data_IF_660900448093
#
_entry.id   IF_660900448093
#
_cell.length_a   1.000
_cell.length_b   1.000
_cell.length_c   1.000
_cell.angle_alpha   90.00
_cell.angle_beta   90.00
_cell.angle_gamma   90.00
#
_symmetry.space_group_name_H-M   'P 1'
#
loop_
_entity.id
_entity.type
_entity.pdbx_description
1 polymer ?
#
# COMPACT_ATOMS: atom_id res chain seq x y z
N UNK A 1 -20.30 -9.70 26.67
CA UNK A 1 -20.02 -8.65 25.63
C UNK A 1 -20.93 -7.54 25.28
N UNK A 2 -20.52 -6.26 25.53
CA UNK A 2 -21.36 -5.46 24.93
C UNK A 2 -21.98 -4.48 23.81
N UNK A 3 -23.44 -4.85 23.50
CA UNK A 3 -24.07 -4.03 23.08
C UNK A 3 -23.47 -3.07 21.53
N UNK A 4 -22.76 -2.31 22.42
CA UNK A 4 -21.69 -1.50 20.95
C UNK A 4 -20.82 -1.80 20.22
N UNK A 5 -20.37 -3.11 20.61
CA UNK A 5 -18.98 -4.02 20.22
C UNK A 5 -20.38 -4.48 19.13
N UNK A 6 -21.43 -5.39 18.88
CA UNK A 6 -21.74 -6.29 18.48
C UNK A 6 -22.36 -5.13 17.08
N UNK A 7 -22.75 -3.56 17.09
CA UNK A 7 -23.29 -2.74 16.59
C UNK A 7 -22.39 -2.34 15.64
N UNK A 8 -21.07 -2.17 15.99
CA UNK A 8 -19.82 -1.89 14.75
C UNK A 8 -19.22 -3.19 14.03
N UNK A 9 -19.77 -4.52 14.82
CA UNK A 9 -19.46 -5.58 14.09
C UNK A 9 -20.48 -5.82 12.99
N UNK A 10 -21.77 -5.63 12.87
CA UNK A 10 -23.15 -5.39 12.53
C UNK A 10 -22.74 -4.88 10.56
N UNK A 11 -22.44 -2.94 11.55
CA UNK A 11 -21.96 -2.20 10.54
C UNK A 11 -20.95 -3.03 9.13
N UNK A 12 -19.87 -3.57 9.55
CA UNK A 12 -18.68 -3.92 9.33
C UNK A 12 -19.14 -5.37 8.55
N UNK A 13 -20.23 -5.79 8.82
CA UNK A 13 -20.69 -7.44 7.91
C UNK A 13 -21.62 -6.68 6.90
N UNK A 14 -22.36 -5.83 7.25
CA UNK A 14 -23.21 -5.33 5.98
C UNK A 14 -22.28 -4.42 4.56
N UNK A 15 -21.16 -4.10 5.32
CA UNK A 15 -20.13 -3.45 4.29
C UNK A 15 -19.79 -4.03 2.98
N UNK A 16 -19.42 -5.68 3.71
CA UNK A 16 -18.81 -6.27 2.98
C UNK A 16 -19.87 -7.29 1.68
N UNK A 17 -20.82 -7.19 2.15
CA UNK A 17 -22.28 -7.70 1.26
C UNK A 17 -22.53 -6.92 0.34
N UNK A 18 -22.53 -5.31 0.14
CA UNK A 18 -22.55 -4.66 -0.75
C UNK A 18 -21.42 -4.88 -2.73
N UNK A 19 -20.13 -5.71 -2.27
CA UNK A 19 -19.40 -5.56 -3.03
C UNK A 19 -19.91 -6.58 -4.43
N UNK A 20 -21.20 -6.43 -4.80
CA UNK A 20 -21.91 -8.01 -5.77
C UNK A 20 -21.29 -6.97 -7.34
N UNK A 21 -20.47 -6.24 -7.36
CA UNK A 21 -20.25 -5.13 -8.67
C UNK A 21 -19.24 -5.80 -9.61
N UNK A 22 -19.30 -6.56 -10.65
CA UNK A 22 -18.15 -6.49 -11.15
C UNK A 22 -16.52 -7.61 -10.58
N UNK A 23 -16.53 -8.88 -11.14
CA UNK A 23 -15.42 -10.10 -11.23
C UNK A 23 -14.36 -9.86 -11.82
N UNK A 24 -13.33 -9.96 -11.80
CA UNK A 24 -12.34 -9.98 -12.65
C UNK A 24 -12.06 -11.47 -12.31
N UNK A 25 -11.83 -12.47 -13.05
CA UNK A 25 -11.16 -13.86 -12.99
C UNK A 25 -10.51 -14.20 -13.43
N UNK A 26 -9.39 -15.01 -12.97
CA UNK A 26 -8.22 -15.73 -13.58
C UNK A 26 -6.99 -14.78 -14.22
N UNK A 27 -7.16 -13.92 -13.14
CA UNK A 27 -6.03 -12.55 -13.54
C UNK A 27 -4.27 -13.31 -13.22
N UNK A 28 -3.72 -13.35 -14.85
CA UNK A 28 -2.72 -13.86 -15.11
C UNK A 28 -1.60 -12.22 -15.15
N UNK A 29 -0.73 -12.09 -14.49
CA UNK A 29 0.12 -10.84 -14.64
C UNK A 29 1.83 -11.20 -14.86
N UNK A 30 2.35 -11.13 -16.30
CA UNK A 30 3.98 -11.17 -16.17
C UNK A 30 4.49 -9.73 -16.87
N UNK A 31 5.71 -9.95 -15.54
CA UNK A 31 6.25 -9.27 -16.01
C UNK A 31 8.05 -9.45 -16.58
N UNK A 32 8.47 -9.02 -17.69
CA UNK A 32 9.86 -9.50 -17.83
C UNK A 32 10.39 -8.03 -19.00
N UNK A 33 11.75 -8.26 -19.58
CA UNK A 33 12.27 -7.31 -20.20
C UNK A 33 12.44 -5.72 -19.74
N UNK A 34 12.93 -6.20 -18.47
CA UNK A 34 13.41 -4.98 -17.78
C UNK A 34 14.43 -4.25 -17.99
N UNK A 35 14.47 -3.26 -18.17
CA UNK A 35 15.62 -2.61 -18.72
C UNK A 35 15.44 -0.88 -17.68
N UNK A 36 17.05 -1.03 -17.05
CA UNK A 36 17.20 0.43 -15.69
C UNK A 36 17.30 1.35 -16.70
N UNK A 37 18.70 1.19 -17.32
CA UNK A 37 18.74 2.51 -18.16
C UNK A 37 17.48 3.69 -18.95
N UNK A 38 16.45 2.86 -19.51
CA UNK A 38 15.07 3.40 -19.76
C UNK A 38 14.03 3.73 -19.14
N UNK A 39 14.33 3.12 -17.74
CA UNK A 39 12.97 2.88 -17.17
C UNK A 39 12.01 2.42 -17.03
N UNK A 40 12.21 1.10 -18.04
CA UNK A 40 11.07 0.26 -19.10
C UNK A 40 10.75 -1.25 -18.51
N UNK A 41 9.40 -1.43 -18.59
CA UNK A 41 9.42 -3.36 -18.90
C UNK A 41 8.29 -3.58 -19.30
N UNK A 42 8.51 -4.40 -19.84
CA UNK A 42 7.75 -5.44 -20.84
C UNK A 42 6.31 -6.03 -19.87
N UNK A 43 5.31 -5.52 -19.86
CA UNK A 43 3.89 -6.27 -19.37
C UNK A 43 2.99 -7.21 -20.02
N UNK A 44 2.58 -8.13 -20.01
CA UNK A 44 1.37 -8.93 -20.32
C UNK A 44 0.55 -9.29 -18.99
N UNK A 45 -0.69 -8.81 -19.46
CA UNK A 45 -1.63 -9.78 -18.32
C UNK A 45 -2.73 -10.03 -19.24
N UNK A 46 -3.37 -11.24 -18.45
CA UNK A 46 -4.69 -11.55 -19.30
C UNK A 46 -5.66 -12.41 -17.96
N UNK A 47 -7.10 -11.83 -18.23
CA UNK A 47 -7.83 -11.98 -17.21
C UNK A 47 -9.56 -11.96 -18.02
N UNK A 48 -10.27 -12.12 -17.02
CA UNK A 48 -11.96 -12.71 -17.65
C UNK A 48 -12.60 -11.56 -16.99
N UNK A 49 -13.28 -10.47 -17.49
CA UNK A 49 -14.51 -9.51 -17.32
C UNK A 49 -15.50 -10.21 -17.18
N UNK A 50 -15.97 -10.71 -15.80
CA UNK A 50 -17.26 -10.46 -15.98
C UNK A 50 -18.83 -9.45 -15.64
N UNK A 51 -19.14 -9.20 -16.61
CA UNK A 51 -20.06 -7.88 -16.78
C UNK A 51 -21.30 -7.64 -15.98
N UNK A 52 -21.58 -9.02 -15.81
CA UNK A 52 -23.29 -9.59 -15.01
C UNK A 52 -24.21 -8.73 -15.50
N UNK A 53 -24.62 -7.41 -14.75
CA UNK A 53 -25.74 -6.52 -15.08
C UNK A 53 -25.11 -5.24 -16.14
N UNK A 54 -23.85 -4.98 -15.78
CA UNK A 54 -23.25 -4.12 -16.05
C UNK A 54 -22.90 -3.99 -17.82
N UNK A 55 -22.99 -2.76 -18.91
CA UNK A 55 -22.56 -2.74 -20.27
C UNK A 55 -21.27 -2.61 -20.29
N UNK A 56 -20.42 -1.88 -19.21
CA UNK A 56 -19.15 -1.01 -19.32
C UNK A 56 -18.43 -1.80 -17.81
N UNK A 57 -17.61 -1.65 -18.21
CA UNK A 57 -16.78 -1.92 -16.95
C UNK A 57 -15.09 -0.91 -16.98
N UNK A 58 -14.74 0.08 -15.84
CA UNK A 58 -13.96 0.74 -16.35
C UNK A 58 -13.10 0.29 -15.13
N UNK A 59 -11.51 -0.06 -15.33
CA UNK A 59 -10.63 0.08 -14.84
C UNK A 59 -9.47 0.95 -14.48
N UNK A 60 -8.51 1.16 -13.89
CA UNK A 60 -7.37 1.80 -13.34
C UNK A 60 -6.70 1.21 -14.29
N UNK A 61 -5.62 2.49 -15.06
CA UNK A 61 -4.85 1.64 -15.47
C UNK A 61 -3.64 2.87 -16.23
N UNK A 62 -2.44 2.71 -16.17
CA UNK A 62 -1.64 3.84 -16.74
C UNK A 62 -1.21 4.92 -15.65
N UNK A 63 -0.20 5.81 -15.67
CA UNK A 63 0.62 6.94 -15.23
C UNK A 63 0.05 7.97 -15.59
N UNK A 64 0.65 8.74 -14.77
CA UNK A 64 0.45 10.77 -15.03
C UNK A 64 1.40 11.57 -15.51
N UNK A 65 1.81 10.72 -16.66
CA UNK A 65 2.70 11.77 -17.32
C UNK A 65 4.53 11.60 -17.39
N UNK A 66 4.88 11.03 -16.26
CA UNK A 66 6.05 10.76 -16.09
C UNK A 66 5.89 8.87 -16.40
N UNK A 67 4.54 8.68 -16.35
CA UNK A 67 4.19 7.28 -16.32
C UNK A 67 3.61 6.81 -17.57
N UNK A 68 4.35 6.26 -18.92
CA UNK A 68 3.63 5.52 -20.15
C UNK A 68 3.76 4.82 -20.17
N UNK A 69 2.50 4.24 -21.09
CA UNK A 69 1.94 2.77 -21.69
C UNK A 69 2.25 3.00 -22.71
N UNK A 70 3.33 2.31 -23.28
CA UNK A 70 3.30 2.39 -24.81
C UNK A 70 3.23 0.99 -25.89
N UNK A 71 3.05 1.00 -26.80
CA UNK A 71 2.72 -0.53 -27.46
C UNK A 71 1.67 -1.23 -27.31
N UNK A 72 0.26 -0.67 -26.43
CA UNK A 72 -0.58 -1.13 -25.99
C UNK A 72 -1.16 -2.05 -27.09
N UNK A 73 -1.81 -3.33 -26.96
CA UNK A 73 -2.69 -4.36 -27.82
C UNK A 73 -3.50 -4.91 -26.48
N UNK A 74 -3.98 -4.84 -27.28
CA UNK A 74 -5.38 -5.68 -26.42
C UNK A 74 -6.00 -6.85 -27.31
N UNK A 75 -6.30 -7.89 -27.04
CA UNK A 75 -7.18 -9.12 -27.71
C UNK A 75 -8.16 -9.43 -26.66
N UNK A 76 -9.23 -10.42 -27.42
CA UNK A 76 -10.31 -10.43 -26.69
C UNK A 76 -10.77 -11.65 -27.51
N UNK A 77 -10.98 -12.88 -26.85
CA UNK A 77 -11.78 -14.34 -27.36
C UNK A 77 -12.80 -13.98 -27.89
N UNK A 78 -13.46 -12.68 -28.25
CA UNK A 78 -14.85 -12.50 -29.33
C UNK A 78 -14.65 -11.47 -29.57
N UNK A 79 -15.27 -10.61 -31.13
CA UNK A 79 -15.30 -9.13 -31.21
C UNK A 79 -16.67 -8.42 -30.93
N UNK A 80 -16.91 -9.28 -29.21
CA UNK A 80 -17.98 -8.71 -28.32
C UNK A 80 -17.70 -7.29 -27.53
N UNK A 81 -16.92 -6.95 -28.05
CA UNK A 81 -15.90 -6.34 -27.07
C UNK A 81 -14.67 -5.10 -27.73
N UNK A 82 -15.72 -3.63 -27.07
CA UNK A 82 -14.95 -2.85 -27.56
C UNK A 82 -14.23 -1.91 -26.28
N UNK A 83 -12.48 -1.70 -26.41
CA UNK A 83 -12.32 -0.53 -25.55
C UNK A 83 -11.97 0.49 -26.26
N UNK A 84 -11.34 1.54 -24.51
CA UNK A 84 -10.97 3.09 -24.79
C UNK A 84 -9.74 3.01 -24.05
N UNK A 85 -8.84 3.55 -23.87
CA UNK A 85 -7.77 3.33 -23.86
C UNK A 85 -7.54 5.19 -23.11
N UNK A 86 -7.65 6.08 -22.17
CA UNK A 86 -7.92 7.62 -21.38
C UNK A 86 -6.85 7.50 -20.62
N UNK A 87 -5.39 7.78 -21.68
CA UNK A 87 -4.25 8.08 -20.95
C UNK A 87 -4.31 9.19 -19.36
N UNK A 88 -5.07 10.29 -20.25
CA UNK A 88 -5.31 11.36 -18.91
C UNK A 88 -5.82 11.27 -17.95
N UNK A 89 -7.04 10.15 -18.19
CA UNK A 89 -8.11 9.51 -16.90
C UNK A 89 -6.88 8.69 -16.10
N UNK A 90 -6.05 7.81 -16.73
CA UNK A 90 -5.60 6.77 -16.42
C UNK A 90 -6.40 5.79 -16.29
N UNK A 91 -7.75 5.68 -17.15
CA UNK A 91 -8.42 4.75 -17.35
C UNK A 91 -8.76 3.94 -18.41
N UNK A 92 -9.26 2.89 -18.30
CA UNK A 92 -9.05 1.78 -19.43
C UNK A 92 -10.52 1.31 -19.35
N UNK A 93 -11.52 1.38 -20.64
CA UNK A 93 -13.18 1.22 -20.68
C UNK A 93 -13.10 0.39 -21.40
N UNK A 94 -14.00 -0.95 -21.07
CA UNK A 94 -14.31 -1.79 -21.83
C UNK A 94 -16.10 -1.84 -21.74
N UNK A 95 -16.60 -1.95 -23.26
CA UNK A 95 -17.89 -1.90 -23.38
C UNK A 95 -18.50 -3.08 -24.14
N UNK A 96 -19.07 -3.43 -23.56
CA UNK A 96 -19.79 -4.81 -23.80
C UNK A 96 -20.86 -4.48 -25.34
N UNK A 97 -20.39 -5.73 -25.79
CA UNK A 97 -21.98 -5.68 -27.22
C UNK A 97 -22.64 -6.70 -27.02
N UNK A 98 -21.75 -8.01 -26.44
CA UNK A 98 -22.75 -8.82 -26.14
C UNK A 98 -22.03 -9.92 -25.25
N UNK A 99 -22.87 -11.07 -24.68
CA UNK A 99 -22.15 -11.80 -23.71
C UNK A 99 -21.70 -11.53 -22.26
N UNK A 100 -21.40 -12.05 -21.71
CA UNK A 100 -21.24 -12.05 -19.82
C UNK A 100 -20.06 -12.14 -19.28
N UNK A 101 -18.72 -13.15 -19.56
CA UNK A 101 -17.53 -13.35 -19.62
C UNK A 101 -16.93 -13.13 -20.97
N UNK A 102 -15.66 -12.51 -20.86
CA UNK A 102 -14.92 -11.46 -22.00
C UNK A 102 -13.32 -12.24 -21.18
N UNK A 103 -12.86 -12.90 -22.01
CA UNK A 103 -11.41 -12.72 -21.79
C UNK A 103 -10.93 -11.91 -23.01
N UNK A 104 -9.78 -11.15 -22.26
CA UNK A 104 -8.80 -10.44 -22.34
C UNK A 104 -7.40 -10.40 -22.26
N UNK A 105 -6.68 -10.40 -23.10
CA UNK A 105 -5.47 -10.27 -23.31
C UNK A 105 -4.44 -8.81 -23.48
N UNK A 106 -3.63 -8.32 -23.03
CA UNK A 106 -3.12 -6.91 -22.96
C UNK A 106 -1.85 -7.67 -22.98
N UNK A 107 -0.93 -6.85 -23.73
CA UNK A 107 0.57 -6.54 -23.75
C UNK A 107 0.70 -5.53 -24.10
N UNK A 108 2.02 -4.54 -23.26
CA UNK A 108 2.38 -3.23 -23.45
C UNK A 108 3.75 -3.03 -22.81
N UNK A 109 4.18 -2.00 -23.11
CA UNK A 109 5.63 -1.61 -22.44
C UNK A 109 5.19 -0.17 -21.49
N UNK A 110 5.55 -0.39 -20.13
CA UNK A 110 5.26 0.31 -19.22
C UNK A 110 6.54 0.90 -18.78
N UNK A 111 7.24 2.56 -18.91
CA UNK A 111 7.74 3.06 -18.42
C UNK A 111 7.60 4.10 -17.33
N UNK A 112 8.64 3.98 -16.31
CA UNK A 112 8.24 4.94 -15.11
C UNK A 112 9.76 5.10 -14.41
N UNK A 113 9.63 6.43 -15.27
CA UNK A 113 11.23 7.74 -15.15
C UNK A 113 10.90 7.99 -13.80
N UNK A 114 10.10 7.87 -12.94
CA UNK A 114 10.28 9.02 -11.34
C UNK A 114 10.97 6.94 -10.38
N UNK A 115 10.41 5.97 -11.20
CA UNK A 115 10.68 4.80 -10.12
C UNK A 115 11.80 4.37 -9.88
N UNK A 116 12.43 4.38 -11.23
CA UNK A 116 13.73 3.97 -11.59
C UNK A 116 14.89 4.90 -10.73
N UNK A 117 14.65 6.28 -11.35
CA UNK A 117 15.64 7.51 -11.02
C UNK A 117 15.43 8.16 -9.42
N UNK A 118 14.29 8.30 -8.49
CA UNK A 118 14.25 9.23 -7.39
C UNK A 118 14.69 8.10 -6.66
N UNK A 119 15.10 6.78 -6.87
CA UNK A 119 15.55 6.11 -6.04
C UNK A 119 16.75 6.00 -6.24
N UNK A 120 17.82 6.50 -7.56
CA UNK A 120 19.11 6.13 -7.34
C UNK A 120 19.91 5.71 -6.60
N UNK A 121 20.61 4.35 -6.86
CA UNK A 121 20.95 3.35 -6.27
C UNK A 121 20.36 1.94 -6.79
N UNK A 122 19.57 2.09 -7.60
CA UNK A 122 19.17 0.30 -8.17
C UNK A 122 18.09 0.11 -7.46
N UNK A 123 17.28 0.78 -7.09
CA UNK A 123 15.98 0.20 -6.24
C UNK A 123 15.44 0.55 -7.74
N UNK A 124 13.94 0.18 -8.43
CA UNK A 124 12.79 0.39 -8.40
C UNK A 124 11.85 -0.46 -8.08
N UNK A 125 10.96 0.89 -7.42
CA UNK A 125 9.47 0.75 -6.55
C UNK A 125 8.30 0.39 -7.70
N UNK A 126 7.48 -0.36 -7.61
CA UNK A 126 6.67 -0.59 -8.18
C UNK A 126 4.82 -0.66 -7.17
N UNK A 127 3.95 0.29 -7.35
CA UNK A 127 3.35 -0.21 -6.15
C UNK A 127 1.75 0.30 -6.86
N UNK A 128 0.42 -0.28 -6.61
CA UNK A 128 -0.64 0.05 -7.06
C UNK A 128 -1.20 0.36 -5.69
N UNK A 129 -1.12 1.91 -4.88
CA UNK A 129 -1.69 2.36 -3.94
C UNK A 129 -3.00 3.45 -4.38
N UNK A 130 -3.38 4.56 -3.67
CA UNK A 130 -3.91 5.29 -4.07
C UNK A 130 -2.90 7.14 -4.65
N UNK A 131 -1.69 6.51 -4.66
CA UNK A 131 -0.43 7.05 -5.05
C UNK A 131 0.13 6.84 -6.57
N UNK A 132 -0.56 6.13 -7.65
CA UNK A 132 -1.09 6.02 -8.60
C UNK A 132 -0.04 5.68 -9.81
N UNK A 133 0.80 4.31 -9.22
CA UNK A 133 1.48 3.95 -10.12
C UNK A 133 0.49 2.65 -10.89
N UNK A 134 -0.56 2.95 -11.45
CA UNK A 134 -1.32 1.85 -11.96
C UNK A 134 -0.51 1.01 -13.13
N UNK A 135 0.43 0.28 -13.17
CA UNK A 135 1.51 -0.37 -13.89
C UNK A 135 0.48 -1.98 -14.56
N UNK A 136 -0.19 -2.13 -13.82
CA UNK A 136 -1.46 -3.29 -14.29
C UNK A 136 -2.97 -2.57 -14.70
N UNK A 137 -3.81 -3.42 -15.10
CA UNK A 137 -5.19 -2.77 -14.97
C UNK A 137 -5.90 -3.49 -14.10
N UNK A 138 -6.64 -2.37 -13.09
CA UNK A 138 -7.05 -3.62 -12.05
C UNK A 138 -8.85 -2.85 -11.78
N UNK A 139 -9.73 -3.09 -11.31
CA UNK A 139 -10.76 -2.45 -10.69
C UNK A 139 -10.69 -1.95 -9.31
N UNK A 140 -10.90 -0.80 -8.72
CA UNK A 140 -10.54 -0.27 -7.96
C UNK A 140 -11.55 -1.20 -6.68
N UNK A 141 -11.26 -1.58 -5.89
CA UNK A 141 -11.60 -1.66 -4.20
C UNK A 141 -12.75 -3.40 -4.57
N UNK A 142 -12.01 -4.03 -5.19
CA UNK A 142 -12.16 -5.33 -5.77
C UNK A 142 -11.26 -6.57 -5.83
N UNK A 143 -11.52 -7.89 -5.24
CA UNK A 143 -10.72 -8.99 -5.09
C UNK A 143 -10.24 -9.62 -6.26
N UNK A 144 -9.64 -9.92 -6.30
CA UNK A 144 -9.15 -11.14 -7.54
C UNK A 144 -7.79 -12.48 -7.25
N UNK A 145 -7.92 -13.58 -7.55
CA UNK A 145 -6.97 -13.93 -7.88
C UNK A 145 -6.10 -13.80 -9.02
N UNK A 146 -4.65 -13.99 -8.51
CA UNK A 146 -4.02 -13.45 -9.22
C UNK A 146 -2.85 -14.37 -9.43
N UNK A 147 -2.57 -14.64 -10.88
CA UNK A 147 -1.18 -15.23 -10.57
C UNK A 147 0.01 -14.33 -11.36
N UNK A 148 1.27 -13.70 -10.55
CA UNK A 148 2.34 -13.30 -11.24
C UNK A 148 3.67 -13.56 -11.35
N UNK A 149 4.13 -13.33 -12.82
CA UNK A 149 5.33 -14.42 -12.83
C UNK A 149 5.98 -12.89 -13.29
N UNK A 150 7.49 -13.28 -12.72
CA UNK A 150 8.81 -12.31 -13.07
C UNK A 150 9.68 -12.99 -13.82
N UNK A 151 10.26 -12.68 -15.23
CA UNK A 151 11.72 -12.91 -15.89
C UNK A 151 12.19 -11.76 -15.38
N UNK A 152 13.36 -11.53 -14.64
CA UNK A 152 14.41 -10.71 -14.24
C UNK A 152 15.65 -10.75 -14.38
N UNK A 153 16.45 -9.99 -14.60
CA UNK A 153 18.18 -9.42 -14.96
C UNK A 153 18.65 -10.38 -13.83
N UNK A 154 19.42 -11.66 -13.37
CA UNK A 154 20.07 -12.14 -12.44
C UNK A 154 20.68 -11.19 -11.26
N UNK A 155 20.64 -10.31 -11.83
CA UNK A 155 21.34 -8.60 -11.29
C UNK A 155 19.88 -7.99 -10.21
N UNK A 156 18.92 -8.84 -10.34
CA UNK A 156 17.34 -8.09 -9.93
C UNK A 156 17.40 -8.84 -8.84
N UNK A 157 17.34 -8.66 -7.66
CA UNK A 157 16.48 -9.04 -6.75
C UNK A 157 15.13 -8.63 -6.57
N UNK A 158 13.48 -9.46 -6.70
CA UNK A 158 12.10 -8.94 -6.62
C UNK A 158 11.53 -9.37 -5.17
N UNK A 159 11.35 -8.28 -4.12
CA UNK A 159 10.47 -8.21 -3.06
C UNK A 159 9.21 -7.55 -3.64
N UNK A 160 7.67 -8.25 -3.10
CA UNK A 160 6.60 -8.38 -3.51
C UNK A 160 5.93 -8.26 -2.37
N UNK A 161 4.97 -7.61 -2.38
CA UNK A 161 3.58 -7.75 -1.63
C UNK A 161 3.05 -9.16 -0.68
N UNK A 162 3.46 -10.47 -1.80
CA UNK A 162 3.46 -11.12 -1.38
C UNK A 162 4.47 -11.99 -1.49
N UNK A 163 4.64 -13.26 -0.67
CA UNK A 163 6.29 -14.37 -0.82
C UNK A 163 6.36 -14.94 -2.38
N UNK A 164 7.13 -14.42 -3.32
CA UNK A 164 7.74 -14.99 -4.33
C UNK A 164 8.36 -16.66 -4.29
N UNK A 165 8.36 -17.47 -5.25
CA UNK A 165 8.98 -18.13 -5.19
C UNK A 165 10.25 -18.18 -6.62
N UNK A 166 11.21 -18.60 -6.14
CA UNK A 166 12.30 -18.90 -6.96
C UNK A 166 12.09 -20.15 -7.91
N UNK A 167 11.89 -19.92 -9.02
CA UNK A 167 11.07 -20.76 -10.08
C UNK A 167 12.63 -21.20 -11.09
N UNK A 168 13.25 -20.81 -11.26
CA UNK A 168 14.44 -20.87 -12.26
C UNK A 168 15.57 -19.20 -12.13
N UNK A 169 16.48 -19.51 -12.77
CA UNK A 169 17.51 -18.35 -13.79
C UNK A 169 16.70 -17.15 -13.46
N UNK A 170 16.67 -15.90 -12.81
CA UNK A 170 16.32 -14.47 -12.69
C UNK A 170 14.29 -15.35 -12.99
N UNK A 171 13.67 -16.09 -12.64
CA UNK A 171 12.08 -16.64 -12.61
C UNK A 171 11.81 -16.51 -11.20
N UNK A 172 10.61 -15.69 -10.61
CA UNK A 172 10.11 -15.87 -10.02
C UNK A 172 8.42 -15.62 -10.03
N UNK A 173 7.47 -16.43 -9.42
CA UNK A 173 6.09 -16.38 -9.21
C UNK A 173 5.34 -16.49 -7.44
N UNK A 174 4.12 -16.26 -7.90
CA UNK A 174 3.63 -16.46 -6.93
C UNK A 174 1.77 -16.17 -7.32
N UNK A 175 1.20 -17.48 -6.51
CA UNK A 175 -0.31 -17.34 -6.75
C UNK A 175 -0.84 -16.97 -5.76
N UNK A 176 -1.95 -15.70 -5.75
CA UNK A 176 -1.94 -15.04 -4.53
C UNK A 176 -3.98 -15.07 -4.76
N UNK A 177 -4.37 -15.61 -3.78
CA UNK A 177 -5.80 -16.00 -3.67
C UNK A 177 -6.76 -14.69 -3.35
N UNK A 178 -8.09 -14.32 -3.59
CA UNK A 178 -8.71 -13.08 -2.93
C UNK A 178 -8.00 -12.13 -2.50
N UNK A 179 -7.29 -11.48 -3.67
CA UNK A 179 -5.85 -10.03 -3.22
C UNK A 179 -6.92 -9.05 -3.36
N UNK A 180 -6.75 -8.25 -2.80
CA UNK A 180 -7.69 -6.60 -3.39
C UNK A 180 -6.82 -5.89 -4.55
N UNK A 181 -7.15 -5.94 -5.93
CA UNK A 181 -6.66 -5.56 -6.64
C UNK A 181 -5.16 -4.99 -7.05
N UNK A 182 -5.75 -3.40 -6.54
CA UNK A 182 -4.67 -2.50 -6.07
C UNK A 182 -3.36 -2.75 -5.26
N UNK A 183 -3.03 -3.74 -4.58
CA UNK A 183 -2.65 -4.18 -3.48
C UNK A 183 -0.99 -4.83 -3.93
N UNK A 184 -1.37 -4.93 -4.85
CA UNK A 184 0.27 -5.88 -6.09
C UNK A 184 1.21 -4.58 -5.71
N UNK A 185 2.19 -4.94 -4.40
CA UNK A 185 3.17 -3.75 -5.13
C UNK A 185 4.44 -4.91 -5.27
N UNK A 186 5.67 -3.92 -5.95
CA UNK A 186 6.90 -4.62 -6.17
C UNK A 186 8.12 -3.78 -6.33
N UNK A 187 9.39 -4.17 -5.42
CA UNK A 187 10.48 -3.74 -5.67
C UNK A 187 11.40 -3.97 -5.87
N UNK A 188 12.25 -3.67 -7.17
CA UNK A 188 13.40 -4.44 -7.83
C UNK A 188 14.44 -3.79 -7.69
N UNK A 189 15.19 -4.59 -6.42
CA UNK A 189 16.42 -4.26 -6.08
C UNK A 189 17.65 -4.74 -6.46
N UNK A 190 18.68 -3.99 -7.20
CA UNK A 190 19.77 -4.20 -7.18
C UNK A 190 20.56 -4.97 -6.38
N UNK A 191 21.12 -6.16 -6.87
CA UNK A 191 21.48 -7.03 -5.93
C UNK A 191 22.76 -6.45 -5.18
N UNK A 192 23.64 -5.90 -6.23
CA UNK A 192 24.60 -5.21 -5.46
C UNK A 192 24.97 -3.96 -4.95
N UNK A 193 24.02 -3.59 -4.87
CA UNK A 193 23.07 -2.20 -4.39
C UNK A 193 23.03 -2.33 -2.94
N UNK A 194 22.53 -3.49 -2.43
CA UNK A 194 21.98 -3.64 -1.22
C UNK A 194 22.49 -4.85 -0.45
N UNK A 195 22.74 -4.31 1.19
CA UNK A 195 22.99 -5.48 1.63
C UNK A 195 21.74 -6.12 2.66
N UNK A 196 21.47 -7.18 2.55
CA UNK A 196 20.67 -8.00 3.33
C UNK A 196 21.10 -7.81 4.76
N UNK A 197 19.91 -7.14 5.85
CA UNK A 197 19.97 -7.84 7.38
C UNK A 197 18.54 -8.63 7.63
N UNK A 198 19.00 -9.86 8.11
CA UNK A 198 17.99 -10.77 9.07
C UNK A 198 17.74 -10.50 9.90
N UNK A 199 16.38 -10.03 10.73
CA UNK A 199 16.59 -10.41 12.29
C UNK A 199 15.61 -11.58 12.83
N UNK A 200 16.39 -12.58 13.21
CA UNK A 200 15.33 -13.54 13.99
C UNK A 200 14.73 -13.66 14.38
N UNK A 201 13.72 -14.42 15.31
CA UNK A 201 13.30 -14.85 15.87
C UNK A 201 12.24 -13.48 17.25
N UNK A 202 11.64 -13.19 17.28
CA UNK A 202 10.01 -13.93 16.96
C UNK A 202 9.33 -13.91 15.48
N UNK A 203 9.92 -12.99 14.94
CA UNK A 203 9.79 -12.21 14.11
C UNK A 203 10.87 -12.15 13.01
N UNK A 204 11.24 -13.04 11.79
CA UNK A 204 11.91 -12.84 10.97
C UNK A 204 11.63 -11.58 10.20
N UNK A 205 11.83 -10.34 10.35
CA UNK A 205 12.17 -8.92 9.53
C UNK A 205 13.51 -8.89 8.77
N UNK A 206 12.98 -8.63 7.64
CA UNK A 206 14.49 -8.36 6.83
C UNK A 206 14.78 -7.17 6.22
N UNK A 207 15.91 -6.39 6.52
CA UNK A 207 16.30 -5.42 6.13
C UNK A 207 17.17 -5.02 5.55
N UNK A 208 16.60 -4.42 4.00
CA UNK A 208 17.32 -3.98 2.59
C UNK A 208 17.84 -2.93 2.96
N UNK A 209 19.53 -2.56 2.85
CA UNK A 209 19.89 -1.25 3.25
C UNK A 209 20.70 -1.47 2.12
N UNK A 210 21.13 0.43 2.02
CA UNK A 210 21.72 0.51 0.67
C UNK A 210 23.59 0.60 1.09
N UNK A 211 23.71 -0.49 0.17
CA UNK A 211 25.53 -0.57 0.53
C UNK A 211 26.33 0.33 0.12
N UNK A 212 27.16 0.77 1.16
CA UNK A 212 27.95 1.97 1.42
C UNK A 212 27.24 3.23 2.16
N UNK A 213 26.25 3.45 2.76
CA UNK A 213 25.52 4.29 3.23
C UNK A 213 25.65 4.05 4.63
N UNK A 214 26.20 4.27 5.41
CA UNK A 214 26.71 4.16 7.03
C UNK A 214 25.12 4.31 7.68
N UNK A 215 24.71 3.88 8.56
CA UNK A 215 23.39 3.71 9.73
C UNK A 215 23.98 3.03 10.89
N UNK A 216 24.10 3.35 12.08
CA UNK A 216 24.84 2.50 13.07
C UNK A 216 24.41 1.43 13.38
N UNK A 217 24.93 0.49 13.79
CA UNK A 217 24.04 -0.65 14.46
C UNK A 217 22.61 -0.86 15.57
N UNK A 218 23.26 0.43 16.43
CA UNK A 218 22.31 0.68 16.93
C UNK A 218 20.85 1.25 16.59
N UNK A 219 20.90 2.01 15.34
CA UNK A 219 19.77 2.80 14.62
C UNK A 219 19.02 1.95 14.26
N UNK A 220 19.13 0.79 13.79
CA UNK A 220 19.01 -1.00 13.09
C UNK A 220 18.27 -1.79 13.69
N UNK A 221 19.26 -1.67 15.21
CA UNK A 221 18.56 -2.54 16.54
C UNK A 221 17.00 -1.65 16.93
N UNK A 222 17.11 -0.59 17.27
CA UNK A 222 15.84 0.57 17.56
C UNK A 222 14.74 0.56 16.28
N UNK A 223 14.81 0.45 15.65
CA UNK A 223 14.18 0.01 14.80
C UNK A 223 13.06 -1.13 14.72
N UNK A 224 14.17 -2.45 14.71
CA UNK A 224 13.64 -4.21 15.06
C UNK A 224 13.08 -4.13 16.38
N UNK A 225 13.32 -3.20 17.48
CA UNK A 225 12.83 -3.36 18.94
C UNK A 225 11.19 -2.76 18.64
N UNK A 226 11.16 -1.38 17.72
CA UNK A 226 10.02 -0.61 18.15
C UNK A 226 9.35 -1.22 16.97
N UNK A 227 9.57 -1.88 15.77
CA UNK A 227 8.88 -2.71 14.31
C UNK A 227 7.82 -4.13 15.60
N UNK A 228 8.82 -4.69 16.15
CA UNK A 228 8.63 -5.98 16.61
C UNK A 228 7.36 -5.35 17.75
N UNK A 229 7.71 -4.55 18.72
CA UNK A 229 6.79 -3.98 19.51
C UNK A 229 5.22 -3.48 19.32
N UNK A 230 5.50 -2.50 17.88
CA UNK A 230 4.08 -2.49 17.39
C UNK A 230 3.47 -2.91 16.95
N UNK A 231 4.06 -4.22 15.84
CA UNK A 231 3.13 -4.99 15.49
C UNK A 231 2.62 -6.42 16.34
N UNK A 232 3.16 -6.54 17.12
CA UNK A 232 2.88 -6.98 18.99
C UNK A 232 1.57 -6.27 19.52
N UNK A 233 2.01 -5.35 19.82
CA UNK A 233 0.73 -4.36 19.93
C UNK A 233 -0.39 -3.98 18.97
N UNK A 234 -0.79 -3.74 18.21
CA UNK A 234 -1.41 -3.83 16.56
C UNK A 234 -2.19 -5.29 16.91
N UNK A 235 -1.44 -6.50 16.51
CA UNK A 235 -2.10 -7.87 16.70
C UNK A 235 -2.97 -7.77 17.76
N UNK A 236 -2.46 -7.34 19.11
CA UNK A 236 -2.80 -7.55 20.38
C UNK A 236 -4.65 -6.97 20.03
N UNK A 237 -4.63 -5.95 19.61
CA UNK A 237 -6.23 -5.15 19.48
C UNK A 237 -7.14 -5.30 18.15
N UNK A 238 -6.04 -5.98 17.00
CA UNK A 238 -7.02 -5.67 15.96
C UNK A 238 -7.14 -7.41 15.47
N UNK A 239 -6.72 -8.34 16.41
CA UNK A 239 -6.31 -9.93 16.12
C UNK A 239 -4.95 -9.98 14.90
N UNK A 240 -4.28 -10.77 15.65
CA UNK A 240 -2.94 -11.51 14.34
C UNK A 240 -3.61 -12.39 13.21
N UNK A 241 -5.22 -12.95 13.06
CA UNK A 241 -5.83 -13.22 11.86
C UNK A 241 -5.60 -12.28 11.07
N UNK A 242 -5.79 -10.57 11.23
CA UNK A 242 -5.54 -10.02 9.84
C UNK A 242 -4.22 -9.66 9.19
N UNK A 243 -3.30 -10.52 9.90
CA UNK A 243 -1.83 -11.25 9.23
C UNK A 243 -1.95 -12.37 8.29
N UNK A 244 -3.09 -12.49 8.09
CA UNK A 244 -3.82 -13.29 6.72
C UNK A 244 -2.72 -14.66 6.65
N UNK A 245 -2.34 -16.01 7.49
CA UNK A 245 -1.67 -16.67 6.87
C UNK A 245 -2.36 -17.60 5.57
N UNK A 246 -3.96 -17.37 5.42
CA UNK A 246 -4.93 -18.00 5.22
C UNK A 246 -4.54 -16.83 3.34
N UNK A 247 -3.90 -15.94 3.59
CA UNK A 247 -3.85 -15.19 1.91
C UNK A 247 -2.45 -15.25 1.45
N UNK A 248 -1.72 -16.11 2.46
CA UNK A 248 -0.26 -16.46 1.85
C UNK A 248 1.01 -15.61 2.38
N UNK A 249 0.15 -14.55 3.21
CA UNK A 249 1.11 -13.43 3.98
C UNK A 249 1.55 -13.91 5.51
N UNK A 250 2.50 -14.59 5.27
CA UNK A 250 3.90 -14.83 6.48
C UNK A 250 4.15 -14.04 7.21
N UNK A 251 4.94 -13.35 6.62
CA UNK A 251 6.29 -12.31 6.97
C UNK A 251 5.59 -11.35 7.31
N UNK A 252 6.50 -10.61 8.28
CA UNK A 252 6.22 -9.52 9.01
C UNK A 252 6.92 -7.94 8.17
N UNK A 253 6.56 -6.91 7.62
CA UNK A 253 6.84 -5.96 6.71
C UNK A 253 8.63 -6.00 6.35
N UNK A 254 9.02 -6.24 5.22
CA UNK A 254 10.32 -5.81 5.37
C UNK A 254 10.58 -4.76 5.29
N UNK A 255 11.82 -3.61 5.45
CA UNK A 255 12.28 -2.40 5.31
C UNK A 255 13.03 -2.46 4.30
N UNK A 256 12.73 -1.30 3.34
CA UNK A 256 13.39 -1.17 2.08
C UNK A 256 13.80 0.39 1.96
N UNK A 257 14.89 0.33 2.27
CA UNK A 257 15.99 2.17 2.39
C UNK A 257 16.09 2.22 1.34
N UNK A 258 15.69 3.51 0.89
CA UNK A 258 16.12 4.19 -1.02
C UNK A 258 16.72 5.11 -0.85
N UNK A 259 17.78 5.79 -2.08
CA UNK A 259 18.51 7.13 -1.76
C UNK A 259 17.50 8.59 -2.16
N UNK A 260 16.30 8.63 -1.76
CA UNK A 260 15.57 9.44 -1.93
C UNK A 260 15.75 10.71 -1.24
N UNK A 261 15.53 12.04 -1.39
CA UNK A 261 16.02 12.99 -0.65
C UNK A 261 14.98 12.82 0.13
N UNK A 262 13.31 12.69 -0.23
CA UNK A 262 12.33 13.39 0.75
C UNK A 262 12.00 12.18 1.73
N UNK A 263 11.61 13.04 2.83
CA UNK A 263 11.18 11.93 3.86
C UNK A 263 9.70 11.66 3.36
N UNK A 264 9.35 10.06 2.61
CA UNK A 264 8.93 9.40 2.56
C UNK A 264 9.04 7.86 2.62
N UNK A 265 8.38 7.75 4.00
CA UNK A 265 7.71 6.40 4.11
C UNK A 265 6.77 6.01 3.66
N UNK A 266 6.84 4.46 2.92
CA UNK A 266 5.78 3.88 1.97
C UNK A 266 5.04 2.68 2.59
N UNK A 267 3.90 2.41 3.06
CA UNK A 267 4.01 1.19 3.11
C UNK A 267 3.51 0.86 2.09
N UNK A 268 3.96 -0.82 1.91
CA UNK A 268 3.40 -1.34 0.45
C UNK A 268 2.68 -2.63 1.38
N UNK A 269 1.73 -3.86 0.83
CA UNK A 269 1.48 -4.56 1.88
C UNK A 269 3.16 -5.57 1.48
N UNK A 270 3.72 -5.75 2.85
CA UNK A 270 4.84 -6.81 2.55
C UNK A 270 6.01 -6.35 2.87
N UNK A 271 6.36 -5.53 2.21
CA UNK A 271 7.29 -4.13 3.08
C UNK A 271 7.11 -2.80 3.12
N UNK A 272 8.03 -1.70 3.90
CA UNK A 272 8.06 -0.41 3.84
C UNK A 272 8.89 0.25 3.07
N UNK A 273 8.94 1.10 2.53
CA UNK A 273 10.53 1.76 1.96
C UNK A 273 10.31 3.07 2.58
N UNK A 274 11.59 3.25 3.11
CA UNK A 274 12.06 4.61 3.56
C UNK A 274 13.32 5.27 3.03
N UNK A 275 13.48 6.29 3.45
CA UNK A 275 14.45 6.92 2.81
C UNK A 275 15.80 7.06 3.90
N UNK A 276 16.95 6.13 3.47
CA UNK A 276 18.13 5.87 4.47
C UNK A 276 18.80 7.06 5.15
N UNK A 277 19.11 8.35 4.30
CA UNK A 277 19.22 9.50 4.94
C UNK A 277 18.45 9.93 6.07
N UNK A 278 17.13 9.98 5.79
CA UNK A 278 16.18 10.32 7.10
C UNK A 278 16.32 9.49 8.06
N UNK A 279 16.45 8.40 7.23
CA UNK A 279 16.49 7.18 8.97
C UNK A 279 17.54 7.11 9.68
N UNK A 280 18.67 7.63 8.96
CA UNK A 280 19.79 7.90 10.07
C UNK A 280 20.25 8.61 10.08
N UNK A 281 19.40 10.00 10.16
CA UNK A 281 19.56 11.56 10.76
C UNK A 281 18.60 12.10 11.44
N UNK A 282 17.52 11.90 11.34
CA UNK A 282 16.40 11.71 12.04
C UNK A 282 15.97 11.81 13.64
N UNK A 283 15.96 12.45 14.33
CA UNK A 283 15.55 11.84 15.89
C UNK A 283 14.83 10.95 16.21
N UNK A 284 13.77 10.69 15.58
CA UNK A 284 12.41 10.11 15.55
C UNK A 284 12.27 9.09 14.25
N UNK A 285 11.68 7.86 14.61
CA UNK A 285 11.49 7.04 13.87
C UNK A 285 9.94 6.52 13.88
N UNK A 286 9.25 7.15 14.68
CA UNK A 286 8.11 6.94 15.51
C UNK A 286 6.78 7.07 13.09
N UNK A 287 7.26 7.46 12.92
CA UNK A 287 6.51 7.32 11.28
C UNK A 287 6.40 5.88 10.51
N UNK A 288 7.65 5.82 11.28
CA UNK A 288 7.33 4.19 10.75
C UNK A 288 6.44 3.12 11.25
N UNK A 289 6.38 3.44 12.77
CA UNK A 289 5.29 3.14 13.70
C UNK A 289 3.43 3.35 12.87
N UNK A 290 3.45 4.15 12.44
CA UNK A 290 2.24 4.72 11.68
C UNK A 290 2.30 3.74 10.23
N UNK A 291 3.56 3.41 9.39
CA UNK A 291 3.41 2.67 8.60
C UNK A 291 3.30 1.35 8.66
N UNK A 292 3.67 0.83 9.65
CA UNK A 292 3.58 -0.97 10.52
C UNK A 292 1.96 -0.99 10.28
N UNK A 293 0.72 0.27 11.27
CA UNK A 293 0.02 0.47 11.17
C UNK A 293 -0.87 0.29 10.12
N UNK A 294 -0.90 0.86 9.42
CA UNK A 294 -1.69 0.58 8.16
C UNK A 294 -2.07 -0.91 7.64
N UNK A 295 -1.74 -2.28 8.17
CA UNK A 295 -1.30 -3.07 7.86
C UNK A 295 -2.83 -3.56 8.28
N UNK A 296 -3.43 -2.98 9.70
CA UNK A 296 -4.45 -3.47 10.19
C UNK A 296 -5.20 -2.07 9.80
N UNK A 297 -4.91 -0.65 9.33
CA UNK A 297 -6.04 0.55 8.78
C UNK A 297 -5.66 0.64 7.88
N UNK A 298 -6.01 0.54 6.48
CA UNK A 298 -6.03 1.38 5.62
C UNK A 298 -6.22 0.09 4.09
N UNK A 299 -5.09 -0.75 4.04
CA UNK A 299 -5.41 -1.29 2.63
C UNK A 299 -5.45 -2.68 2.74
N UNK A 300 -6.17 -3.26 3.99
CA UNK A 300 -5.90 -4.28 3.85
C UNK A 300 -7.21 -4.99 4.03
N UNK A 301 -7.76 -4.03 5.06
CA UNK A 301 -9.08 -3.73 5.26
C UNK A 301 -9.88 -2.54 4.72
N UNK A 302 -10.70 -3.26 3.56
CA UNK A 302 -11.17 -1.89 3.11
C UNK A 302 -12.53 -1.48 4.25
N UNK A 303 -12.23 -0.71 5.03
CA UNK A 303 -13.30 -0.06 6.03
C UNK A 303 -13.95 1.54 5.18
N UNK A 304 -12.98 1.76 4.21
CA UNK A 304 -13.84 2.82 3.32
C UNK A 304 -12.88 2.63 1.84
N UNK A 305 -13.69 3.12 0.65
CA UNK A 305 -13.27 3.24 0.20
C UNK A 305 -12.52 4.45 -0.69
N UNK A 306 -11.19 4.44 -1.49
CA UNK A 306 -11.13 6.05 -1.63
C UNK A 306 -12.22 7.10 -2.48
N UNK A 307 -11.74 7.99 -2.24
CA UNK A 307 -12.96 9.09 -3.18
C UNK A 307 -14.00 9.06 -2.00
N UNK A 308 -14.31 8.00 -1.11
CA UNK A 308 -15.70 8.19 0.14
C UNK A 308 -15.77 9.23 0.83
N UNK A 309 -16.36 10.43 1.33
CA UNK A 309 -16.02 11.60 2.56
C UNK A 309 -15.51 10.69 4.02
N UNK A 310 -14.43 11.29 4.17
CA UNK A 310 -13.55 11.01 5.03
C UNK A 310 -12.74 9.34 5.16
N UNK A 311 -12.87 9.32 3.98
CA UNK A 311 -11.71 7.90 3.83
C UNK A 311 -10.40 8.20 3.95
N UNK A 312 -9.48 9.48 4.19
CA UNK A 312 -8.63 9.63 4.76
C UNK A 312 -8.81 9.77 6.34
N UNK A 313 -10.09 9.92 7.09
CA UNK A 313 -9.96 9.97 8.50
C UNK A 313 -9.47 8.77 9.07
N UNK A 314 -10.43 7.83 7.96
CA UNK A 314 -10.41 6.35 8.51
C UNK A 314 -8.91 5.69 8.46
N UNK A 315 -8.68 5.78 7.49
CA UNK A 315 -7.25 5.47 6.63
C UNK A 315 -5.96 6.21 7.57
N UNK A 316 -5.66 7.38 7.43
CA UNK A 316 -4.74 8.05 8.15
C UNK A 316 -4.65 8.64 9.08
N UNK A 317 -5.68 9.55 10.02
CA UNK A 317 -5.79 10.11 11.13
C UNK A 317 -6.41 8.64 11.95
N UNK A 318 -7.12 7.91 11.90
CA UNK A 318 -7.38 6.70 12.75
C UNK A 318 -6.11 5.61 12.91
N UNK A 319 -5.20 5.59 11.94
CA UNK A 319 -4.09 5.01 11.96
C UNK A 319 -2.63 6.06 12.96
N UNK A 320 -3.27 7.28 12.58
CA UNK A 320 -2.06 8.08 13.65
C UNK A 320 -2.49 8.13 14.59
N UNK A 321 -3.51 7.82 15.00
CA UNK A 321 -3.79 7.98 16.51
C UNK A 321 -3.40 6.54 17.52
N UNK A 322 -3.60 5.49 16.59
CA UNK A 322 -3.43 4.31 17.15
C UNK A 322 -1.83 4.17 17.63
N UNK A 323 -1.13 5.27 15.92
CA UNK A 323 0.39 5.02 16.64
C UNK A 323 0.99 6.12 17.96
N UNK A 324 -0.16 6.78 18.14
CA UNK A 324 0.53 7.86 19.39
C UNK A 324 -0.28 7.11 20.36
N UNK A 325 -1.46 6.50 20.44
CA UNK A 325 -1.78 4.99 21.38
C UNK A 325 -0.50 4.04 21.79
N UNK A 326 -0.05 3.60 20.51
CA UNK A 326 1.17 2.71 20.99
C UNK A 326 2.13 3.48 21.37
N UNK A 327 2.85 4.26 21.30
CA UNK A 327 3.83 5.19 21.45
C UNK A 327 3.48 5.85 23.18
N UNK A 328 2.36 5.70 23.40
CA UNK A 328 1.95 6.06 24.82
C UNK A 328 1.87 4.70 25.53
N UNK A 329 1.60 3.45 25.25
CA UNK A 329 1.93 2.30 25.56
C UNK A 329 3.25 2.13 25.90
N UNK A 330 4.39 2.07 25.20
CA UNK A 330 5.58 1.74 24.99
C UNK A 330 7.03 2.57 25.57
N UNK A 331 6.27 3.98 25.05
CA UNK A 331 7.22 4.98 25.71
C UNK A 331 6.90 5.92 27.41
N UNK A 332 5.19 5.82 27.40
CA UNK A 332 4.97 6.38 28.77
C UNK A 332 4.23 7.92 28.19
N UNK A 333 3.38 8.64 29.18
CA UNK A 333 2.48 9.17 28.87
C UNK A 333 3.25 10.52 28.65
N UNK A 334 4.32 10.62 28.97
CA UNK A 334 5.07 11.70 28.76
C UNK A 334 5.34 12.33 27.42
N UNK A 335 5.94 11.55 26.54
CA UNK A 335 6.00 11.50 25.10
C UNK A 335 4.97 11.70 23.79
N UNK A 336 4.00 10.94 24.97
CA UNK A 336 2.66 10.93 24.02
C UNK A 336 2.12 12.50 24.55
N UNK A 337 1.62 13.55 25.89
CA UNK A 337 1.26 14.33 25.56
C UNK A 337 2.10 15.47 25.10
N UNK A 338 3.40 15.06 24.72
CA UNK A 338 4.32 16.19 24.19
C UNK A 338 3.99 16.26 22.66
N UNK A 339 3.81 14.86 22.20
CA UNK A 339 3.16 14.51 20.79
C UNK A 339 1.95 15.65 20.73
N UNK A 340 0.84 14.94 21.58
CA UNK A 340 -0.62 16.23 21.49
C UNK A 340 -0.54 17.34 21.35
N UNK A 341 0.12 18.04 22.32
CA UNK A 341 0.76 19.39 22.51
C UNK A 341 1.10 19.90 20.57
N UNK A 342 2.41 19.22 20.41
CA UNK A 342 2.89 19.59 19.40
C UNK A 342 1.83 19.45 17.84
N UNK A 343 0.60 18.53 18.32
CA UNK A 343 -0.26 18.33 16.93
C UNK A 343 -1.28 19.66 17.09
N UNK A 344 -1.76 19.48 18.46
CA UNK A 344 -2.35 20.99 18.81
C UNK A 344 -1.85 22.30 18.45
N UNK A 345 -0.59 22.73 18.38
CA UNK A 345 0.32 23.76 18.08
C UNK A 345 0.50 23.82 16.65
N UNK A 346 0.20 22.99 16.09
CA UNK A 346 0.25 22.55 14.45
C UNK A 346 -1.11 23.37 13.96
N UNK A 347 -1.86 22.32 14.39
CA UNK A 347 -3.59 22.83 14.48
C UNK A 347 -4.04 23.95 14.47
N UNK A 348 -3.72 24.45 15.38
CA UNK A 348 -3.95 25.97 15.86
C UNK A 348 -3.36 27.01 14.54
N UNK A 349 -2.49 27.26 14.03
CA UNK A 349 -1.97 27.97 13.05
C UNK A 349 -3.20 27.96 11.72
N UNK A 350 -3.88 26.88 11.62
CA UNK A 350 -5.40 26.79 10.43
C UNK A 350 -6.59 26.96 10.92
N UNK A 351 -6.86 26.76 12.30
CA UNK A 351 -8.02 27.07 13.01
C UNK A 351 -8.57 28.43 12.79
N UNK A 352 -10.13 28.30 11.98
CA UNK A 352 -10.42 29.31 11.63
C UNK A 352 -10.15 29.79 10.23
N UNK A 353 -9.35 29.13 9.63
CA UNK A 353 -8.95 29.79 7.98
C UNK A 353 -9.65 28.34 7.13
N UNK A 354 -9.68 28.76 5.77
CA UNK A 354 -10.04 27.93 4.87
C UNK A 354 -9.34 26.46 4.45
N UNK A 355 -8.78 26.53 4.99
CA UNK A 355 -7.60 25.46 5.35
C UNK A 355 -7.69 24.25 6.47
N UNK A 356 -9.01 24.93 7.63
CA UNK A 356 -9.74 23.91 8.87
C UNK A 356 -11.16 23.24 8.26
N UNK A 357 -10.65 22.37 7.33
CA UNK A 357 -12.20 21.59 6.47
C UNK A 357 -12.85 20.68 7.63
N UNK A 358 -14.08 19.95 7.70
CA UNK A 358 -14.15 19.19 8.42
C UNK A 358 -13.26 17.44 8.05
N UNK A 359 -12.65 16.70 8.90
CA UNK A 359 -12.08 15.51 8.80
C UNK A 359 -13.00 14.77 7.38
N UNK A 360 -14.69 14.87 7.93
CA UNK A 360 -15.55 13.81 6.74
C UNK A 360 -15.10 13.95 5.58
N UNK A 361 -14.28 15.49 5.05
CA UNK A 361 -14.35 15.69 3.57
C UNK A 361 -13.37 15.13 3.28
N UNK A 362 -12.21 14.88 3.44
CA UNK A 362 -11.03 13.86 3.25
C UNK A 362 -11.04 13.42 2.34
N UNK A 363 -11.07 13.32 0.73
CA UNK A 363 -11.44 12.29 0.05
C UNK A 363 -10.28 12.05 -0.48
N UNK A 364 -9.44 13.02 -0.37
CA UNK A 364 -8.08 12.82 -0.74
C UNK A 364 -7.14 13.67 0.18
N UNK A 365 -5.79 13.36 0.13
CA UNK A 365 -4.84 13.06 1.23
C UNK A 365 -3.84 14.47 0.48
N UNK A 366 -4.61 15.82 1.12
CA UNK A 366 -4.37 17.24 0.25
C UNK A 366 -4.11 18.09 1.14
N UNK A 367 -4.37 17.99 3.01
CA UNK A 367 -4.03 18.48 3.79
C UNK A 367 -4.01 17.74 4.92
N UNK A 368 -2.60 17.66 4.78
CA UNK A 368 -1.52 16.96 6.00
C UNK A 368 -1.92 17.64 7.21
N UNK A 369 -2.09 18.85 7.43
CA UNK A 369 -2.59 19.12 8.91
C UNK A 369 -3.77 19.17 9.40
N UNK A 370 -4.67 18.66 8.74
CA UNK A 370 -6.11 18.14 8.79
C UNK A 370 -6.44 16.77 9.06
N UNK A 371 -5.60 15.90 8.26
CA UNK A 371 -5.41 14.25 8.25
C UNK A 371 -4.74 14.07 9.43
N UNK A 372 -3.00 14.61 9.82
CA UNK A 372 -2.46 13.89 10.50
C UNK A 372 -2.25 14.26 12.28
N UNK A 373 -3.59 15.87 12.03
CA UNK A 373 -2.98 16.77 13.30
C UNK A 373 -4.92 16.65 13.63
N UNK A 374 -5.39 17.57 12.85
CA UNK A 374 -6.76 17.37 13.56
C UNK A 374 -7.65 16.40 14.19
N UNK A 375 -7.07 15.19 12.82
CA UNK A 375 -8.37 13.44 12.89
C UNK A 375 -7.71 13.35 14.54
N UNK A 376 -6.23 13.04 14.73
CA UNK A 376 -5.71 12.52 16.05
C UNK A 376 -6.42 13.23 16.98
N UNK A 377 -6.13 14.41 16.83
CA UNK A 377 -7.02 15.35 18.41
C UNK A 377 -8.30 14.96 18.48
N UNK A 378 -9.19 14.90 17.07
CA UNK A 378 -10.17 14.72 17.95
C UNK A 378 -10.87 13.30 18.37
N UNK A 379 -9.66 12.25 17.94
CA UNK A 379 -10.04 10.92 18.48
C UNK A 379 -9.40 10.83 20.07
N UNK A 380 -8.34 11.62 20.02
CA UNK A 380 -7.97 11.83 21.07
C UNK A 380 -8.83 12.21 22.30
N UNK A 381 -9.94 13.47 22.00
CA UNK A 381 -10.64 13.86 22.80
C UNK A 381 -12.05 12.65 23.05
N UNK A 382 -12.09 11.95 21.73
CA UNK A 382 -13.58 11.40 22.17
C UNK A 382 -12.70 9.79 22.93
N UNK A 383 -11.52 9.50 22.96
CA UNK A 383 -11.36 8.47 23.21
C UNK A 383 -11.28 9.10 25.34
N UNK A 384 -10.80 10.21 25.31
CA UNK A 384 -11.28 10.78 27.04
C UNK A 384 -12.47 10.58 27.28
N UNK A 385 -13.13 11.33 25.94
CA UNK A 385 -14.62 11.63 26.67
C UNK A 385 -15.72 9.98 26.91
N UNK A 386 -15.37 8.82 25.95
CA UNK A 386 -15.07 7.55 26.94
C UNK A 386 -14.90 6.92 28.04
N UNK A 387 -13.64 7.05 28.67
CA UNK A 387 -12.78 6.49 29.27
C UNK A 387 -12.09 5.60 29.04
N UNK A 388 -11.61 5.65 27.31
CA UNK A 388 -10.91 4.56 26.57
C UNK A 388 -9.13 4.91 27.21
N UNK A 389 -8.91 5.48 28.11
CA UNK A 389 -7.77 6.54 28.78
C UNK A 389 -7.38 5.10 29.92
N UNK A 390 -8.21 4.38 30.41
CA UNK A 390 -7.68 4.09 31.27
C UNK A 390 -7.73 2.31 31.11
N UNK A 391 -7.33 1.61 30.44
CA UNK A 391 -7.33 0.71 29.45
C UNK A 391 -6.42 0.69 29.21
#
# INVERSE_FOLDING_TARGET
MNNKVLLLSVCFFLSVLACRAQHIGDYVLNISKINQDEANMHVSCSFVIDFQKSDSVVMNFGGDGKLSVENLTIQTNTSSLKYCYQPDARKLVFKKIQGRNIGVKMNYNYTNLSAFFIYGGGTAELWETSFNEHYYPYLPDCYADITLNLELPDSIFPLCSYPLKHTGSGKYGCRINGMLQQSLSLALLQKDAYILTTAGEPYDMDIYQIAGMQCSKRRYDELLELARASVSYFGKIYGDEYLCPQRGITQYPAFVFHNGKGFSNRYNIGFISASQEKFSTYPDIYPLVHEIGHRWLGEWTLLIRDGQPGAYFIKESLNEFMTLMFLRHHFGNDLYLSLIEKYNAEYQKIINTPQDEPVVNLVENNNNTVVYRKGPLILDRFAKEIGYENH
#
